data_IF_012657516431
#
_entry.id   IF_012657516431
#
_cell.length_a   1.000
_cell.length_b   1.000
_cell.length_c   1.000
_cell.angle_alpha   90.00
_cell.angle_beta   90.00
_cell.angle_gamma   90.00
#
_symmetry.space_group_name_H-M   'P 1'
#
loop_
_entity.id
_entity.type
_entity.pdbx_description
1 polymer ?
#
# COMPACT_ATOMS: atom_id res chain seq x y z
N UNK A 1 23.11 -7.81 -4.73
CA UNK A 1 22.15 -7.82 -5.18
C UNK A 1 20.22 -8.29 -5.13
N UNK A 2 20.14 -8.96 -3.87
CA UNK A 2 19.38 -9.26 -3.60
C UNK A 2 18.68 -8.10 -2.84
N UNK A 3 18.78 -7.00 -2.65
CA UNK A 3 17.84 -5.96 -1.81
C UNK A 3 16.83 -5.15 -2.53
N UNK A 4 17.52 -5.06 -3.52
CA UNK A 4 16.37 -4.44 -4.63
C UNK A 4 14.84 -5.14 -4.48
N UNK A 5 14.72 -6.62 -4.96
CA UNK A 5 13.90 -7.54 -4.54
C UNK A 5 13.36 -7.52 -3.34
N UNK A 6 13.93 -7.52 -2.38
CA UNK A 6 13.41 -7.54 -0.96
C UNK A 6 12.84 -6.24 -0.39
N UNK A 7 13.75 -5.24 -1.18
CA UNK A 7 12.68 -3.37 -0.76
C UNK A 7 11.73 -3.90 -1.44
N UNK A 8 11.81 -3.76 -2.84
CA UNK A 8 10.08 -4.26 -3.32
C UNK A 8 9.29 -5.04 -2.79
N UNK A 9 9.73 -6.36 -2.57
CA UNK A 9 8.34 -6.97 -1.58
C UNK A 9 7.91 -6.37 -0.27
N UNK A 10 9.11 -5.99 1.04
CA UNK A 10 8.68 -5.30 1.77
C UNK A 10 7.18 -3.97 1.14
N UNK A 11 7.67 -3.11 0.22
CA UNK A 11 7.02 -2.44 -0.12
C UNK A 11 5.51 -2.84 -0.12
N UNK A 12 5.59 -3.65 -1.26
CA UNK A 12 4.45 -3.87 -1.75
C UNK A 12 3.31 -4.66 -0.21
N UNK A 13 4.39 -5.74 0.58
CA UNK A 13 3.68 -6.31 1.86
C UNK A 13 2.71 -5.01 2.67
N UNK A 14 3.98 -3.83 2.79
CA UNK A 14 3.45 -2.79 3.68
C UNK A 14 2.45 -2.12 2.82
N UNK A 15 2.17 -1.88 1.66
CA UNK A 15 1.32 -1.31 0.98
C UNK A 15 -0.28 -2.17 1.19
N UNK A 16 -0.16 -3.41 1.11
CA UNK A 16 -1.36 -4.36 1.30
C UNK A 16 -1.64 -3.96 2.88
N UNK A 17 -0.96 -3.80 4.03
CA UNK A 17 -1.28 -3.33 5.41
C UNK A 17 -1.20 -2.39 5.41
N UNK A 18 -1.78 -1.44 4.62
CA UNK A 18 -2.26 -0.48 4.97
C UNK A 18 -3.02 -0.21 4.35
N UNK A 19 -3.54 -0.48 3.42
CA UNK A 19 -4.73 -0.71 2.65
C UNK A 19 -5.87 -1.50 3.31
N UNK A 20 -5.52 -2.61 3.60
CA UNK A 20 -6.46 -3.28 4.30
C UNK A 20 -6.54 -2.84 5.37
N UNK A 21 -6.07 -1.83 6.20
CA UNK A 21 -6.21 -1.36 7.39
C UNK A 21 -7.03 -0.22 7.02
N UNK A 22 -7.04 0.85 6.24
CA UNK A 22 -8.23 1.67 6.11
C UNK A 22 -9.27 1.10 5.28
N UNK A 23 -9.11 0.53 4.46
CA UNK A 23 -10.64 -0.30 4.29
C UNK A 23 -11.39 -0.36 5.06
N UNK A 24 -11.02 -1.45 6.00
CA UNK A 24 -11.55 -1.98 7.11
C UNK A 24 -12.23 -1.60 8.42
N UNK A 25 -10.83 -0.67 9.18
CA UNK A 25 -11.00 -0.45 9.95
C UNK A 25 -11.16 1.20 10.31
N UNK A 26 -11.34 1.66 11.46
CA UNK A 26 -12.19 3.22 11.73
C UNK A 26 -13.13 3.79 10.98
N UNK A 27 -13.56 5.36 10.94
CA UNK A 27 -14.64 5.83 10.41
C UNK A 27 -13.89 7.32 10.00
N UNK A 28 -14.48 7.65 9.00
CA UNK A 28 -14.20 9.34 8.81
C UNK A 28 -13.68 10.13 9.89
N UNK A 29 -14.33 9.49 11.23
CA UNK A 29 -14.28 10.63 12.34
C UNK A 29 -13.35 10.16 13.53
N UNK A 30 -12.13 9.28 12.66
CA UNK A 30 -11.57 8.82 13.32
C UNK A 30 -9.97 9.79 13.18
N UNK A 31 -9.84 10.20 14.90
CA UNK A 31 -8.30 11.00 14.78
C UNK A 31 -7.71 11.46 14.07
N UNK A 32 -6.97 11.68 13.25
CA UNK A 32 -5.71 11.74 12.40
C UNK A 32 -6.14 11.13 10.91
N UNK A 33 -6.81 9.55 10.98
CA UNK A 33 -6.69 9.55 9.79
C UNK A 33 -7.90 8.83 8.82
N UNK A 34 -8.73 9.98 9.32
CA UNK A 34 -10.33 9.46 9.09
C UNK A 34 -10.72 10.22 7.29
N UNK A 35 -9.66 10.93 7.22
CA UNK A 35 -9.81 11.58 5.59
C UNK A 35 -8.98 10.47 4.77
N UNK A 36 -8.07 9.96 5.43
CA UNK A 36 -7.15 8.84 4.57
C UNK A 36 -8.53 7.63 4.34
N UNK A 37 -9.00 7.19 5.55
CA UNK A 37 -10.05 6.29 5.34
C UNK A 37 -11.08 6.39 4.23
N UNK A 38 -11.97 7.82 4.80
CA UNK A 38 -12.66 7.96 3.51
C UNK A 38 -12.13 7.83 2.15
N UNK A 39 -11.16 8.26 1.85
CA UNK A 39 -10.37 8.55 0.46
C UNK A 39 -10.42 6.98 0.08
N UNK A 40 -10.18 5.89 0.85
CA UNK A 40 -10.07 4.27 0.31
C UNK A 40 -11.28 3.89 0.36
N UNK A 41 -12.11 3.83 1.21
CA UNK A 41 -13.75 3.37 0.51
C UNK A 41 -14.17 4.14 -0.37
N UNK A 42 -14.52 5.39 -0.66
CA UNK A 42 -15.13 5.69 -1.86
C UNK A 42 -14.11 5.59 -3.22
N UNK A 43 -13.22 5.27 -2.96
CA UNK A 43 -12.07 5.01 -3.89
C UNK A 43 -13.07 3.61 -4.59
N UNK A 44 -13.52 2.44 -3.66
CA UNK A 44 -14.10 1.07 -4.03
C UNK A 44 -15.37 2.05 -4.94
N UNK A 45 -16.07 3.21 -4.77
CA UNK A 45 -16.81 3.53 -5.61
C UNK A 45 -17.21 4.33 -6.90
N UNK A 46 -15.73 5.10 -6.59
CA UNK A 46 -15.29 5.62 -7.79
C UNK A 46 -13.94 5.94 -8.12
N UNK A 47 -13.44 4.20 -8.44
CA UNK A 47 -12.09 4.25 -8.79
C UNK A 47 -11.32 4.73 -9.59
N UNK A 48 -12.18 5.68 -10.59
CA UNK A 48 -11.11 6.61 -11.57
C UNK A 48 -10.62 7.88 -11.17
N UNK A 49 -11.39 8.36 -9.91
CA UNK A 49 -11.23 9.33 -9.50
C UNK A 49 -9.56 9.30 -8.73
N UNK A 50 -9.02 8.78 -8.74
CA UNK A 50 -7.46 8.59 -8.40
C UNK A 50 -6.02 9.39 -9.76
N UNK A 51 -7.44 9.36 -10.69
CA UNK A 51 -6.95 9.39 -11.88
C UNK A 51 -6.80 11.07 -12.08
N UNK A 52 -7.34 11.49 -11.45
CA UNK A 52 -8.04 13.37 -11.41
C UNK A 52 -6.77 14.08 -10.46
N UNK A 53 -6.18 13.21 -9.60
CA UNK A 53 -5.09 13.75 -8.77
C UNK A 53 -3.79 13.90 -9.36
N UNK A 54 -2.80 15.47 -9.21
CA UNK A 54 -1.70 15.11 -9.51
C UNK A 54 -0.59 14.32 -9.08
N UNK A 55 0.82 14.34 -9.84
CA UNK A 55 1.37 13.44 -9.34
C UNK A 55 1.88 13.77 -7.60
N UNK A 56 2.31 15.15 -7.18
CA UNK A 56 2.41 15.32 -5.54
C UNK A 56 1.68 14.90 -5.07
N UNK A 57 -0.04 14.92 -5.26
CA UNK A 57 -0.62 14.72 -4.67
C UNK A 57 -0.91 13.39 -4.20
N UNK A 58 -0.47 12.37 -5.30
CA UNK A 58 -0.62 11.11 -5.10
C UNK A 58 0.57 10.68 -4.41
N UNK A 59 1.57 10.72 -4.73
CA UNK A 59 3.34 10.51 -3.89
C UNK A 59 2.59 11.25 -2.82
N UNK A 60 2.54 12.41 -2.07
CA UNK A 60 2.60 13.04 -1.01
C UNK A 60 1.94 12.37 0.05
N UNK A 61 0.58 11.57 -0.19
CA UNK A 61 -0.23 10.96 0.54
C UNK A 61 0.56 9.59 1.74
N UNK A 62 1.35 8.99 0.37
CA UNK A 62 2.72 8.44 1.31
C UNK A 62 3.56 8.52 1.96
N UNK A 63 4.35 10.11 1.32
CA UNK A 63 5.19 10.46 1.77
C UNK A 63 5.19 10.97 3.22
N UNK A 64 3.68 11.96 3.68
CA UNK A 64 3.52 11.89 5.14
C UNK A 64 3.86 10.98 6.23
N UNK A 65 3.49 9.73 5.59
CA UNK A 65 3.27 8.23 6.46
C UNK A 65 5.26 7.81 6.73
N UNK A 66 5.56 8.02 5.84
CA UNK A 66 7.49 7.63 5.24
C UNK A 66 8.35 8.66 6.43
N UNK A 67 7.69 9.97 6.99
CA UNK A 67 8.66 10.78 7.50
C UNK A 67 9.31 10.15 8.77
N UNK A 68 8.20 9.34 9.84
CA UNK A 68 8.80 8.75 11.11
C UNK A 68 10.24 7.56 10.81
N UNK A 69 9.83 7.12 9.66
CA UNK A 69 11.24 5.96 9.21
C UNK A 69 11.97 6.69 8.22
N UNK A 70 12.14 7.53 7.76
CA UNK A 70 13.23 8.43 6.99
C UNK A 70 14.14 9.71 8.46
N UNK A 71 13.56 9.36 9.20
CA UNK A 71 13.97 10.41 10.27
C UNK A 71 14.15 9.88 11.26
N UNK A 72 13.76 8.27 12.05
CA UNK A 72 14.56 7.00 12.84
C UNK A 72 16.05 6.71 11.88
N UNK A 73 16.06 6.54 10.78
CA UNK A 73 17.25 6.22 10.00
C UNK A 73 18.06 6.95 9.90
N UNK A 74 17.98 8.65 9.85
CA UNK A 74 18.67 10.12 9.75
C UNK A 74 19.70 10.11 11.07
N UNK A 75 18.82 9.59 12.29
CA UNK A 75 19.09 9.63 13.48
C UNK A 75 19.69 8.32 13.87
N UNK A 76 19.41 7.16 13.86
CA UNK A 76 20.60 6.59 13.44
C UNK A 76 22.04 6.60 12.97
N UNK A 77 22.04 7.28 12.06
CA UNK A 77 23.11 7.72 10.83
C UNK A 77 23.83 8.69 12.12
N UNK A 78 23.55 9.31 12.37
CA UNK A 78 24.08 10.81 13.32
C UNK A 78 24.59 10.04 14.38
N UNK A 79 23.89 9.22 15.01
CA UNK A 79 24.45 8.70 16.31
C UNK A 79 24.82 7.37 16.81
N UNK A 80 25.38 6.87 15.51
CA UNK A 80 26.27 5.35 15.27
C UNK A 80 27.11 5.42 14.41
N UNK A 81 28.53 5.38 14.21
CA UNK A 81 29.51 4.82 13.41
C UNK A 81 29.06 3.90 12.75
N UNK A 82 28.40 3.67 11.79
CA UNK A 82 27.76 2.73 11.12
C UNK A 82 28.69 1.64 10.10
N UNK A 83 28.85 0.30 11.08
CA UNK A 83 29.55 -0.70 10.44
C UNK A 83 28.90 -1.09 8.94
N UNK A 84 29.88 -1.65 8.07
CA UNK A 84 29.39 -1.75 6.91
C UNK A 84 27.85 -3.04 6.17
N UNK A 85 27.25 -4.02 7.30
CA UNK A 85 26.10 -4.22 7.47
C UNK A 85 25.12 -3.03 7.34
N UNK A 86 25.36 -1.68 7.94
CA UNK A 86 24.43 0.00 7.84
C UNK A 86 24.35 -0.29 6.57
N UNK A 87 24.89 -0.46 5.67
CA UNK A 87 25.23 -0.24 4.20
C UNK A 87 24.12 -0.81 3.23
N UNK A 88 23.99 -2.24 3.73
CA UNK A 88 22.85 -2.88 3.29
C UNK A 88 21.33 -2.62 4.00
N UNK A 89 21.65 -2.51 5.14
CA UNK A 89 19.66 -2.09 5.80
C UNK A 89 19.76 -0.19 5.22
N UNK A 90 20.59 0.15 4.77
CA UNK A 90 20.28 1.81 4.33
C UNK A 90 19.67 1.50 3.39
N UNK A 91 20.08 0.70 1.94
CA UNK A 91 20.12 0.35 0.97
C UNK A 91 18.53 -0.46 1.12
N UNK A 92 18.19 -1.76 1.82
CA UNK A 92 17.18 -1.97 2.01
C UNK A 92 15.87 -0.78 1.95
N UNK A 93 15.99 -0.44 3.42
CA UNK A 93 15.00 0.75 3.35
C UNK A 93 14.79 2.13 2.29
N UNK A 94 15.51 2.49 2.27
CA UNK A 94 16.09 3.43 0.54
C UNK A 94 15.02 2.52 -0.42
N UNK A 95 15.68 1.20 -0.68
CA UNK A 95 15.10 0.67 -1.89
C UNK A 95 13.34 0.70 -1.17
N UNK A 96 12.65 -0.04 -0.38
CA UNK A 96 11.38 -0.30 -0.20
C UNK A 96 10.73 1.45 0.55
N UNK A 97 11.12 1.76 0.86
CA UNK A 97 10.69 3.99 0.76
C UNK A 97 10.50 4.09 -0.65
N UNK A 98 11.53 3.78 -1.55
CA UNK A 98 11.21 4.56 -2.98
C UNK A 98 9.81 3.68 -3.48
N UNK A 99 9.88 2.57 -3.97
CA UNK A 99 9.04 1.97 -4.26
C UNK A 99 7.71 2.12 -3.06
N UNK A 100 7.54 2.45 -1.97
CA UNK A 100 6.57 2.75 -0.90
C UNK A 100 5.76 4.14 -1.58
N UNK A 101 6.77 5.19 -1.77
CA UNK A 101 5.85 6.14 -1.98
C UNK A 101 5.70 6.14 -3.70
N UNK A 102 5.82 5.55 -3.83
CA UNK A 102 5.24 5.25 -5.26
C UNK A 102 4.02 4.36 -5.72
N UNK A 103 3.80 3.67 -4.73
CA UNK A 103 2.74 3.03 -4.30
C UNK A 103 1.61 3.11 -5.17
N UNK A 104 1.18 4.52 -4.69
CA UNK A 104 -0.13 5.12 -5.07
C UNK A 104 0.57 5.62 -6.60
N UNK A 105 1.42 6.09 -7.01
CA UNK A 105 1.08 6.24 -8.71
C UNK A 105 0.94 4.74 -9.20
N UNK A 106 1.80 3.87 -8.70
CA UNK A 106 1.24 2.20 -9.41
C UNK A 106 0.08 2.10 -9.51
N UNK A 107 -0.94 2.56 -8.02
CA UNK A 107 -2.17 2.33 -8.34
C UNK A 107 -2.67 3.10 -9.19
N UNK A 108 -2.28 4.42 -9.17
CA UNK A 108 -3.27 4.86 -10.36
C UNK A 108 -2.89 4.88 -12.04
N UNK A 109 -2.03 4.33 -11.95
CA UNK A 109 -1.53 3.82 -12.91
C UNK A 109 -2.59 2.88 -13.58
N UNK A 110 -2.89 1.52 -12.76
CA UNK A 110 -4.03 0.08 -12.55
C UNK A 110 -5.44 1.29 -13.22
N UNK A 111 -5.74 2.01 -12.62
CA UNK A 111 -7.04 2.67 -13.26
C UNK A 111 -7.17 3.44 -14.10
N UNK A 112 -5.97 3.76 -15.36
CA UNK A 112 -5.84 4.76 -16.39
C UNK A 112 -6.74 3.94 -17.39
N UNK A 113 -7.71 4.80 -18.22
CA UNK A 113 -8.60 4.35 -19.17
C UNK A 113 -7.46 3.81 -20.29
N UNK A 114 -6.77 4.71 -20.68
CA UNK A 114 -5.58 4.51 -22.08
C UNK A 114 -4.19 4.43 -20.74
N UNK A 115 -3.65 3.48 -21.50
CA UNK A 115 -2.24 3.77 -21.11
C UNK A 115 -1.02 3.75 -21.99
N UNK A 116 0.03 4.54 -21.91
CA UNK A 116 1.39 4.86 -23.11
C UNK A 116 1.79 3.03 -22.87
N UNK A 117 2.60 2.14 -24.45
CA UNK A 117 3.11 1.18 -24.42
C UNK A 117 4.37 1.01 -23.38
N UNK A 118 4.73 2.17 -23.04
CA UNK A 118 5.62 1.21 -22.02
C UNK A 118 4.94 0.96 -20.93
N UNK A 119 4.01 1.78 -20.33
CA UNK A 119 3.27 1.07 -18.84
C UNK A 119 2.73 -0.09 -19.21
N UNK A 120 1.96 -0.38 -20.39
CA UNK A 120 1.02 -1.44 -20.32
C UNK A 120 2.67 -2.55 -21.04
N UNK A 121 4.11 -2.40 -21.38
CA UNK A 121 4.91 -3.24 -21.03
C UNK A 121 5.17 -3.85 -19.47
N UNK A 122 5.20 -2.72 -19.07
CA UNK A 122 5.67 -2.67 -17.37
C UNK A 122 4.60 -3.52 -16.93
N UNK A 123 3.28 -3.54 -17.11
CA UNK A 123 2.49 -3.83 -16.04
C UNK A 123 2.19 -5.73 -16.59
N UNK A 124 2.35 -5.95 -18.45
CA UNK A 124 2.38 -6.79 -18.56
C UNK A 124 3.62 -7.97 -18.03
N UNK A 125 4.67 -7.37 -17.64
CA UNK A 125 5.54 -8.13 -17.11
C UNK A 125 5.66 -7.59 -15.64
N UNK A 126 4.53 -7.48 -14.88
CA UNK A 126 3.78 -7.66 -13.26
C UNK A 126 5.09 -6.77 -12.77
N UNK A 127 6.10 -5.54 -13.79
CA UNK A 127 7.07 -4.65 -12.85
C UNK A 127 6.79 -3.54 -12.38
N UNK A 128 5.08 -2.86 -12.43
CA UNK A 128 4.10 -2.15 -11.49
C UNK A 128 2.73 -3.05 -11.95
N UNK A 129 2.06 -2.49 -10.59
CA UNK A 129 0.75 -2.80 -10.49
C UNK A 129 -0.26 -2.94 -12.02
N UNK A 130 -1.08 -4.64 -11.97
CA UNK A 130 -1.53 -4.54 -13.64
C UNK A 130 -2.53 -4.68 -12.94
N UNK A 131 -3.59 -3.61 -14.06
CA UNK A 131 -5.11 -3.33 -13.83
C UNK A 131 -6.10 -4.78 -13.51
N UNK A 132 -6.10 -5.57 -14.53
CA UNK A 132 -6.69 -6.74 -14.21
C UNK A 132 -5.84 -7.61 -13.11
N UNK A 133 -5.10 -7.59 -12.19
CA UNK A 133 -4.86 -7.84 -10.96
C UNK A 133 -5.18 -7.14 -9.58
N UNK A 134 -5.52 -5.79 -10.11
CA UNK A 134 -5.78 -4.92 -8.67
C UNK A 134 -7.42 -4.98 -9.10
N UNK A 135 -8.21 -5.23 -10.30
CA UNK A 135 -9.91 -5.35 -10.37
C UNK A 135 -10.01 -6.71 -9.37
N UNK A 136 -9.43 -7.70 -9.17
CA UNK A 136 -9.61 -8.48 -8.69
C UNK A 136 -9.99 -7.91 -6.91
N UNK A 137 -8.92 -7.11 -6.44
CA UNK A 137 -9.36 -6.82 -5.51
C UNK A 137 -10.64 -5.34 -5.22
N UNK A 138 -11.05 -4.98 -6.59
CA UNK A 138 -12.19 -3.89 -6.89
C UNK A 138 -13.18 -4.91 -7.21
N UNK A 139 -13.15 -6.50 -6.74
CA UNK A 139 -14.44 -6.94 -6.90
C UNK A 139 -15.02 -7.59 -5.25
N UNK A 140 -16.85 -6.94 -5.46
CA UNK A 140 -17.27 -7.09 -3.84
C UNK A 140 -16.96 -9.03 -3.82
N UNK A 141 -16.66 -8.90 -2.11
CA UNK A 141 -16.49 -7.72 -1.06
C UNK A 141 -15.84 -6.88 -0.88
N UNK A 142 -14.44 -6.71 -1.09
CA UNK A 142 -13.31 -6.08 -1.61
C UNK A 142 -12.59 -6.76 -0.49
N UNK A 143 -12.42 -7.54 -0.26
CA UNK A 143 -11.58 -8.72 0.98
C UNK A 143 -10.31 -9.31 0.26
N UNK A 144 -10.01 -9.07 -0.70
CA UNK A 144 -8.75 -9.51 -1.13
C UNK A 144 -7.64 -8.65 -1.99
N UNK A 145 -6.42 -8.92 -2.19
CA UNK A 145 -5.64 -8.22 -2.87
C UNK A 145 -5.25 -6.91 -2.86
N UNK A 146 -4.92 -6.63 -1.61
CA UNK A 146 -5.00 -5.52 -0.85
C UNK A 146 -3.55 -4.41 -1.50
N UNK A 147 -2.41 -5.63 -1.92
CA UNK A 147 -1.31 -4.81 -1.90
C UNK A 147 -1.02 -4.63 -3.77
N UNK A 148 -0.63 -3.41 -3.38
CA UNK A 148 -0.85 -2.39 -4.52
C UNK A 148 0.49 -1.70 -5.39
N UNK A 149 1.60 -1.79 -5.13
CA UNK A 149 2.64 -1.19 -5.46
C UNK A 149 3.22 -2.53 -6.96
N UNK A 150 2.90 -4.00 -6.51
CA UNK A 150 3.46 -4.63 -7.45
C UNK A 150 1.92 -5.88 -7.88
N UNK A 151 1.64 -6.07 -6.48
CA UNK A 151 0.46 -7.46 -6.00
C UNK A 151 1.37 -8.31 -6.14
N UNK A 152 3.03 -8.89 -6.33
CA UNK A 152 3.33 -9.93 -6.11
C UNK A 152 3.05 -10.69 -4.70
N UNK A 153 2.82 -9.88 -3.43
CA UNK A 153 2.37 -10.22 -2.32
C UNK A 153 1.66 -11.30 -2.28
N UNK A 154 0.22 -10.64 -2.72
CA UNK A 154 -1.12 -11.05 -3.01
C UNK A 154 -1.36 -12.23 -3.21
N UNK A 155 -1.27 -13.54 -4.27
CA UNK A 155 -1.30 -14.52 -4.38
C UNK A 155 -0.71 -15.04 -2.85
N UNK A 156 0.28 -14.96 -2.55
CA UNK A 156 0.85 -15.29 -1.23
C UNK A 156 0.13 -14.89 -0.12
N UNK A 157 -0.05 -14.15 0.23
CA UNK A 157 -1.79 -13.79 1.59
C UNK A 157 -2.26 -14.08 1.52
N UNK A 158 -2.74 -14.28 0.14
CA UNK A 158 -4.27 -14.62 0.00
C UNK A 158 -4.35 -16.62 -0.27
N UNK A 159 -3.59 -16.95 -0.22
CA UNK A 159 -2.87 -18.76 -0.54
C UNK A 159 -3.17 -19.04 1.79
N UNK A 160 -2.27 -18.14 1.88
CA UNK A 160 -2.04 -17.69 3.31
C UNK A 160 -2.89 -17.39 4.75
N UNK A 161 -4.18 -16.86 4.08
CA UNK A 161 -5.55 -16.34 4.98
C UNK A 161 -4.93 -15.18 5.55
N UNK A 162 -3.95 -14.40 5.02
CA UNK A 162 -3.49 -13.62 5.85
C UNK A 162 -4.05 -12.82 6.97
N UNK A 163 -5.03 -11.99 5.72
CA UNK A 163 -5.71 -10.59 6.16
C UNK A 163 -7.03 -11.22 7.16
N UNK A 164 -7.59 -12.42 6.59
CA UNK A 164 -8.59 -13.38 7.57
C UNK A 164 -8.57 -13.45 8.97
N UNK A 165 -7.07 -14.15 9.00
CA UNK A 165 -6.58 -14.24 10.02
C UNK A 165 -5.87 -13.48 11.08
N UNK A 166 -5.71 -11.89 10.55
CA UNK A 166 -5.27 -10.47 11.50
C UNK A 166 -6.59 -10.25 11.55
N UNK A 167 -7.94 -10.38 11.02
CA UNK A 167 -9.02 -9.75 11.21
C UNK A 167 -9.78 -11.02 12.19
N UNK A 168 -9.40 -12.18 11.95
CA UNK A 168 -9.72 -12.88 13.92
C UNK A 168 -9.39 -12.70 14.38
N UNK A 169 -7.72 -12.59 14.38
CA UNK A 169 -7.29 -12.09 15.81
C UNK A 169 -7.14 -10.68 16.18
N UNK A 170 -7.62 -9.93 15.88
CA UNK A 170 -8.17 -8.08 16.21
C UNK A 170 -9.53 -8.32 16.69
N UNK A 171 -10.56 -9.28 16.29
CA UNK A 171 -12.06 -9.21 16.45
C UNK A 171 -11.69 -9.76 18.41
N UNK A 172 -11.00 -10.56 18.64
CA UNK A 172 -11.04 -11.32 19.49
C UNK A 172 -10.35 -10.56 20.66
N UNK A 173 -9.64 -9.87 20.41
CA UNK A 173 -8.83 -8.46 21.24
C UNK A 173 -9.86 -7.14 21.20
N UNK A 174 -11.06 -7.74 21.07
CA UNK A 174 -11.84 -6.33 20.82
C UNK A 174 -11.37 -5.42 19.73
N UNK A 175 -10.85 -5.19 18.69
CA UNK A 175 -11.26 -4.63 17.42
C UNK A 175 -11.74 -5.58 16.09
N UNK A 176 -13.06 -5.73 16.02
CA UNK A 176 -13.25 -5.54 15.20
C UNK A 176 -13.66 -5.00 13.89
N UNK A 177 -13.68 -5.84 12.56
CA UNK A 177 -13.91 -4.55 11.74
C UNK A 177 -14.82 -3.56 11.70
N UNK A 178 -14.74 -2.52 10.88
CA UNK A 178 -15.88 -1.08 10.77
C UNK A 178 -16.80 -1.74 10.29
N UNK A 179 -18.32 -1.89 11.21
CA UNK A 179 -19.53 -1.85 10.08
C UNK A 179 -19.74 -0.64 10.05
N UNK A 180 -20.45 -0.27 8.59
CA UNK A 180 -21.09 0.72 8.56
C UNK A 180 -22.41 0.09 9.14
N UNK A 181 -23.10 1.63 10.33
CA UNK A 181 -24.39 0.99 11.00
C UNK A 181 -25.51 1.19 9.32
N UNK A 182 -26.16 -0.02 8.99
CA UNK A 182 -26.90 -0.38 7.95
C UNK A 182 -28.08 1.55 7.90
N UNK A 183 -27.85 2.18 7.66
CA UNK A 183 -28.39 2.91 7.29
C UNK A 183 -30.48 2.69 7.44
N UNK A 184 -30.50 2.58 8.42
CA UNK A 184 -32.40 1.98 8.87
C UNK A 184 -33.18 3.20 8.28
#
# INVERSE_FOLDING_TARGET
>A
MLILPLGLLASDFVSGLFHWFFDNYGSPQTPVFGPTIELFRVHHVLPEDICKSNFTLTVGHVCVWSVPMVASHLLAYIWFEPPLIYSAWTAFFATAHFFLIMTNQFHKWAHLPSKPAWMLWMQSRRLILASPHHQVHHTPPFESYYCITTGWMNPVLYKLRFFPRMEALLARIGCPKYQEASQS
#
